data_IF_990134727239
#
_entry.id   IF_990134727239
#
_cell.length_a   1.000
_cell.length_b   1.000
_cell.length_c   1.000
_cell.angle_alpha   90.00
_cell.angle_beta   90.00
_cell.angle_gamma   90.00
#
_symmetry.space_group_name_H-M   'P 1'
#
loop_
_entity.id
_entity.type
_entity.pdbx_description
1 polymer ?
#
# COMPACT_ATOMS: atom_id res chain seq x y z
N UNK A 1 40.87 0.16 -46.79
CA UNK A 1 39.86 1.07 -45.69
C UNK A 1 39.10 0.82 -44.90
N UNK A 2 39.42 0.70 -43.43
CA UNK A 2 39.07 -0.32 -42.19
C UNK A 2 38.35 1.09 -41.57
N UNK A 3 36.83 0.66 -41.61
CA UNK A 3 35.69 1.56 -40.94
C UNK A 3 35.53 1.03 -39.64
N UNK A 4 35.74 1.86 -38.60
CA UNK A 4 35.56 1.58 -37.54
C UNK A 4 34.19 2.10 -37.20
N UNK A 5 33.55 0.96 -36.68
CA UNK A 5 32.41 1.14 -36.20
C UNK A 5 32.15 1.45 -34.43
N UNK A 6 32.22 2.68 -34.37
CA UNK A 6 31.78 3.51 -32.78
C UNK A 6 30.73 3.11 -32.74
N UNK A 7 30.63 2.16 -31.68
CA UNK A 7 29.59 1.73 -30.78
C UNK A 7 29.05 2.86 -29.59
N UNK A 8 28.01 3.87 -30.25
CA UNK A 8 28.10 4.69 -29.32
C UNK A 8 27.02 4.05 -28.33
N UNK A 9 27.20 3.99 -26.70
CA UNK A 9 26.39 3.51 -25.70
C UNK A 9 26.13 4.51 -25.45
N UNK A 10 24.41 4.73 -25.70
CA UNK A 10 23.69 5.55 -25.68
C UNK A 10 23.21 5.16 -24.26
N UNK A 11 23.81 5.92 -22.83
CA UNK A 11 23.18 5.61 -21.44
C UNK A 11 21.87 6.04 -21.63
N UNK A 12 20.41 5.13 -21.16
CA UNK A 12 19.28 5.14 -20.96
C UNK A 12 19.09 5.95 -19.78
N UNK A 13 18.40 7.60 -19.67
CA UNK A 13 17.87 7.72 -18.59
C UNK A 13 17.49 7.20 -17.47
N UNK A 14 17.95 7.27 -16.33
CA UNK A 14 17.93 6.76 -15.06
C UNK A 14 16.21 6.40 -15.07
N UNK A 15 15.69 5.03 -15.13
CA UNK A 15 13.98 5.45 -15.05
C UNK A 15 13.61 5.97 -13.69
N UNK A 16 12.81 6.77 -13.92
CA UNK A 16 12.16 7.51 -12.87
C UNK A 16 11.51 6.23 -11.68
N UNK A 17 11.89 6.70 -10.18
CA UNK A 17 11.53 5.80 -9.01
C UNK A 17 10.11 6.20 -8.89
N UNK A 18 9.98 4.96 -8.74
CA UNK A 18 8.17 4.90 -7.96
C UNK A 18 8.09 4.82 -6.89
N UNK A 19 7.58 6.19 -6.41
CA UNK A 19 7.29 6.45 -5.15
C UNK A 19 5.96 6.54 -4.25
N UNK A 20 5.94 5.18 -3.26
CA UNK A 20 4.90 4.79 -2.75
C UNK A 20 4.66 4.86 -1.28
N UNK A 21 4.02 5.73 -1.14
CA UNK A 21 3.55 6.46 0.39
C UNK A 21 1.93 5.32 1.02
N UNK A 22 2.75 4.39 2.12
CA UNK A 22 1.83 3.58 3.01
C UNK A 22 2.00 4.27 4.38
N UNK A 23 0.05 3.78 4.74
CA UNK A 23 -0.96 4.01 5.56
C UNK A 23 -0.85 2.61 6.36
N UNK A 24 -0.10 2.62 7.86
CA UNK A 24 -0.27 1.69 8.54
C UNK A 24 -0.89 1.53 9.51
N UNK A 25 -2.47 2.06 9.85
CA UNK A 25 -2.89 1.79 11.11
C UNK A 25 -2.40 0.16 12.20
N UNK A 26 -1.71 0.11 13.13
CA UNK A 26 -1.53 -0.62 13.99
C UNK A 26 -2.78 -1.03 14.43
N UNK A 27 -2.87 -2.59 14.89
CA UNK A 27 -3.74 -4.07 15.07
C UNK A 27 -4.38 -3.11 16.76
N UNK A 28 -5.62 -2.91 16.92
CA UNK A 28 -5.77 -2.49 17.99
C UNK A 28 -6.88 -3.84 18.31
N UNK A 29 -6.89 -4.64 19.89
CA UNK A 29 -7.83 -5.56 20.17
C UNK A 29 -8.65 -4.88 20.68
N UNK A 30 -9.12 -4.12 20.81
CA UNK A 30 -10.49 -2.88 21.58
C UNK A 30 -11.06 -2.53 20.20
N UNK A 31 -10.98 -2.76 18.84
CA UNK A 31 -11.40 -2.56 18.06
C UNK A 31 -11.75 -3.77 17.21
N UNK A 32 -11.02 -4.23 16.80
CA UNK A 32 -11.09 -5.88 16.09
C UNK A 32 -9.70 -7.32 16.64
N UNK A 33 -10.34 -8.06 15.98
CA UNK A 33 -9.53 -9.53 16.78
C UNK A 33 -8.30 -9.36 16.49
N UNK A 34 -7.49 -8.74 16.79
CA UNK A 34 -6.17 -8.86 16.45
C UNK A 34 -4.98 -10.20 16.72
N UNK A 35 -5.87 -11.05 17.23
CA UNK A 35 -4.70 -12.66 18.17
C UNK A 35 -4.75 -12.12 19.14
N UNK A 36 -3.42 -12.45 19.96
CA UNK A 36 -2.69 -12.93 21.64
C UNK A 36 -1.57 -11.99 21.61
N UNK A 37 -1.68 -11.76 23.05
CA UNK A 37 -0.12 -10.82 23.54
C UNK A 37 -0.04 -9.78 22.17
N UNK A 38 1.06 -8.98 22.33
CA UNK A 38 0.97 -7.84 21.50
C UNK A 38 0.90 -7.90 20.28
N UNK A 39 0.29 -8.70 19.40
CA UNK A 39 -0.47 -8.64 18.17
C UNK A 39 -1.55 -7.26 18.43
N UNK A 40 -2.49 -7.56 18.97
CA UNK A 40 -3.36 -6.37 19.00
C UNK A 40 -2.73 -5.23 20.42
N UNK A 41 -1.93 -5.19 20.33
CA UNK A 41 -1.31 -3.80 21.43
C UNK A 41 -1.26 -2.23 19.55
N UNK A 42 -1.98 -1.86 20.02
CA UNK A 42 -1.81 -0.28 19.24
C UNK A 42 -0.89 0.49 19.47
N UNK A 43 0.35 -0.01 20.13
CA UNK A 43 1.14 0.53 20.27
C UNK A 43 2.59 0.35 20.02
N UNK A 44 2.83 -1.53 20.09
CA UNK A 44 4.14 -2.19 20.16
C UNK A 44 4.30 -1.98 18.61
N UNK A 45 5.78 -1.27 18.27
CA UNK A 45 6.36 -1.82 16.93
C UNK A 45 7.03 -3.23 16.75
N UNK A 46 7.21 -4.12 18.00
CA UNK A 46 8.04 -5.44 17.48
C UNK A 46 6.74 -6.34 17.51
N UNK A 47 5.78 -6.35 18.29
CA UNK A 47 5.05 -7.84 18.04
C UNK A 47 3.36 -7.22 17.42
N UNK A 48 2.95 -5.76 17.09
CA UNK A 48 1.82 -5.93 16.54
C UNK A 48 1.66 -6.37 14.98
N UNK A 49 0.03 -6.78 14.77
CA UNK A 49 0.35 -7.58 13.64
C UNK A 49 0.44 -7.26 12.65
N UNK A 50 0.15 -5.86 12.13
CA UNK A 50 0.48 -5.55 10.84
C UNK A 50 1.66 -4.82 10.46
N UNK A 51 2.53 -4.70 11.85
CA UNK A 51 3.72 -4.41 11.66
C UNK A 51 5.11 -4.81 12.15
N UNK A 52 5.22 -5.58 13.40
CA UNK A 52 6.06 -6.23 14.14
C UNK A 52 6.22 -7.75 14.19
N UNK A 53 4.88 -8.28 13.89
CA UNK A 53 4.86 -9.81 13.52
C UNK A 53 5.37 -10.14 12.27
N UNK A 54 5.33 -11.40 12.28
CA UNK A 54 6.06 -12.14 10.94
C UNK A 54 5.70 -11.84 9.73
N UNK A 55 4.34 -11.25 8.94
CA UNK A 55 3.59 -10.72 7.94
C UNK A 55 3.40 -9.27 8.57
N UNK A 56 4.01 -8.79 9.30
CA UNK A 56 3.41 -7.66 9.70
C UNK A 56 5.34 -6.55 8.57
N UNK A 57 4.74 -4.79 8.25
CA UNK A 57 5.12 -4.06 7.30
C UNK A 57 6.06 -3.92 7.48
N UNK A 58 7.37 -4.01 8.60
CA UNK A 58 8.57 -3.53 9.18
C UNK A 58 9.49 -4.74 8.52
N UNK A 59 8.49 -5.85 9.60
CA UNK A 59 9.33 -7.01 10.12
C UNK A 59 9.45 -7.84 8.36
N UNK A 60 8.79 -7.90 7.97
CA UNK A 60 8.69 -8.37 6.82
C UNK A 60 9.38 -7.92 5.42
N UNK A 61 9.14 -6.65 4.96
CA UNK A 61 9.57 -6.23 4.12
C UNK A 61 11.15 -5.94 4.29
N UNK A 62 11.75 -5.63 5.44
CA UNK A 62 12.71 -5.18 5.98
C UNK A 62 14.10 -6.77 5.55
N UNK A 63 13.35 -7.59 5.58
CA UNK A 63 13.61 -9.18 5.36
C UNK A 63 13.70 -9.74 3.26
N UNK A 64 12.95 -8.96 2.83
CA UNK A 64 12.50 -9.47 1.63
C UNK A 64 13.51 -8.96 0.79
N UNK A 65 13.64 -10.33 -0.15
CA UNK A 65 14.97 -9.84 -1.33
C UNK A 65 14.99 -8.55 -2.29
N UNK A 66 15.62 -8.07 -1.84
CA UNK A 66 15.43 -7.03 -3.04
C UNK A 66 15.09 -5.67 -2.20
N UNK A 67 15.04 -5.82 -1.12
CA UNK A 67 14.34 -4.08 -0.73
C UNK A 67 15.40 -4.65 0.71
N UNK A 68 15.52 -3.07 0.76
CA UNK A 68 17.19 -2.40 1.49
C UNK A 68 16.42 -1.19 2.63
N UNK A 69 16.38 -0.96 3.59
CA UNK A 69 15.77 -0.25 4.34
C UNK A 69 17.11 0.96 4.73
N UNK A 70 16.36 2.09 4.47
CA UNK A 70 17.27 3.18 4.13
C UNK A 70 17.18 4.36 5.39
N UNK A 71 15.80 4.16 6.29
CA UNK A 71 15.70 4.62 7.32
C UNK A 71 14.66 4.59 8.27
N UNK A 72 15.06 4.73 9.38
CA UNK A 72 14.21 3.80 10.25
C UNK A 72 14.13 5.41 11.62
N UNK A 73 12.43 6.27 11.80
CA UNK A 73 13.13 7.17 12.85
C UNK A 73 11.38 6.82 13.30
N UNK A 74 12.25 6.99 14.53
CA UNK A 74 10.85 6.65 15.56
C UNK A 74 10.03 8.38 16.25
N UNK A 75 8.61 8.61 15.87
CA UNK A 75 7.98 9.22 15.71
C UNK A 75 7.83 10.36 17.70
N UNK A 76 7.88 11.27 18.13
CA UNK A 76 7.75 11.56 19.43
C UNK A 76 7.04 10.92 20.39
N UNK A 77 7.08 10.68 21.54
CA UNK A 77 6.39 10.42 22.43
C UNK A 77 4.81 10.87 22.52
N UNK A 78 3.77 10.42 22.38
CA UNK A 78 2.38 10.61 22.06
C UNK A 78 2.07 10.72 20.89
N UNK A 79 2.55 10.26 19.81
CA UNK A 79 2.65 10.72 18.34
C UNK A 79 2.00 10.26 17.86
N UNK A 80 1.02 9.87 16.72
CA UNK A 80 -0.13 9.69 16.05
C UNK A 80 0.30 8.36 14.85
N UNK A 81 1.94 8.88 14.87
CA UNK A 81 2.66 8.19 13.38
C UNK A 81 3.80 7.75 14.46
N UNK A 82 4.08 6.68 14.91
CA UNK A 82 5.04 5.80 15.95
C UNK A 82 5.96 5.82 15.24
N UNK A 83 5.96 5.34 13.85
CA UNK A 83 7.69 5.25 13.09
C UNK A 83 7.61 5.58 11.98
N UNK A 84 7.92 6.20 10.78
CA UNK A 84 8.48 6.26 9.56
C UNK A 84 9.78 5.73 9.01
N UNK A 85 8.85 4.45 8.34
CA UNK A 85 9.78 3.79 7.69
C UNK A 85 10.48 3.56 6.35
N UNK A 86 11.78 3.97 5.70
CA UNK A 86 11.98 3.88 4.45
C UNK A 86 12.71 2.82 3.75
N UNK A 87 11.99 2.39 2.75
CA UNK A 87 13.08 0.90 1.81
C UNK A 87 12.85 1.41 0.81
N UNK A 88 13.87 1.21 0.56
CA UNK A 88 13.94 0.65 -1.29
C UNK A 88 14.25 -0.56 -1.57
N UNK A 89 13.46 -0.82 -3.16
CA UNK A 89 13.92 -1.60 -3.73
C UNK A 89 14.47 -1.25 -4.76
N UNK A 90 15.92 -1.93 -4.92
CA UNK A 90 16.17 -1.61 -6.25
C UNK A 90 15.80 -2.43 -7.86
N UNK A 91 15.75 -1.63 -8.68
CA UNK A 91 15.45 -2.12 -9.81
C UNK A 91 16.30 -3.32 -10.55
N UNK A 92 15.45 -4.46 -11.06
CA UNK A 92 15.90 -5.77 -12.25
C UNK A 92 15.68 -5.13 -13.31
N UNK A 93 16.32 -5.90 -14.23
CA UNK A 93 16.06 -5.81 -15.88
C UNK A 93 14.69 -5.54 -16.45
N UNK A 94 14.62 -4.28 -17.33
CA UNK A 94 13.37 -3.80 -17.21
C UNK A 94 12.22 -3.22 -16.01
N UNK A 95 12.84 -2.81 -15.18
CA UNK A 95 12.02 -2.23 -14.14
C UNK A 95 12.37 -1.04 -13.45
N UNK A 96 11.67 -0.23 -13.03
CA UNK A 96 12.10 0.63 -11.89
C UNK A 96 12.25 0.43 -10.26
N UNK A 97 13.44 1.44 -10.23
CA UNK A 97 13.58 1.28 -8.83
C UNK A 97 12.29 2.14 -8.19
N UNK A 98 11.26 1.17 -6.56
CA UNK A 98 10.47 1.93 -5.75
C UNK A 98 11.22 2.54 -4.37
N UNK A 99 10.90 3.18 -4.33
CA UNK A 99 10.79 3.86 -2.79
C UNK A 99 9.71 3.97 -1.67
N UNK A 100 9.64 2.76 -0.85
CA UNK A 100 8.76 2.95 0.30
C UNK A 100 8.68 3.43 1.48
N UNK A 101 7.50 4.74 1.25
CA UNK A 101 7.41 5.17 2.89
C UNK A 101 5.99 5.25 3.65
N UNK A 102 6.97 3.93 4.65
CA UNK A 102 5.65 2.96 5.69
C UNK A 102 5.48 4.17 6.70
N UNK A 103 4.43 4.24 7.36
CA UNK A 103 4.31 5.24 8.18
C UNK A 103 3.13 4.12 9.10
N UNK A 104 4.04 3.77 10.71
CA UNK A 104 2.77 3.20 11.35
C UNK A 104 2.28 4.03 12.21
N UNK A 105 1.04 3.61 11.82
CA UNK A 105 0.08 5.26 13.08
C UNK A 105 -0.34 3.86 13.79
N UNK A 106 -0.12 4.60 15.44
CA UNK A 106 -0.88 4.02 16.67
C UNK A 106 -2.59 3.67 16.37
N UNK A 107 -2.43 2.36 16.73
CA UNK A 107 -4.00 1.51 16.43
C UNK A 107 -5.23 2.36 17.18
N UNK A 108 -4.67 2.74 18.92
CA UNK A 108 -5.76 3.80 18.83
C UNK A 108 -5.68 5.50 18.26
N UNK A 109 -5.10 5.88 17.47
CA UNK A 109 -4.68 6.62 16.89
C UNK A 109 -5.39 6.21 15.42
N UNK A 110 -5.72 5.15 14.93
CA UNK A 110 -6.40 4.71 13.45
C UNK A 110 -7.11 5.95 12.52
N UNK A 111 -8.08 6.88 13.66
CA UNK A 111 -8.80 7.95 12.74
C UNK A 111 -8.06 9.14 12.39
N UNK A 112 -6.68 9.45 13.01
CA UNK A 112 -5.97 10.09 12.33
C UNK A 112 -5.28 9.36 10.90
N UNK A 113 -4.90 8.22 11.49
CA UNK A 113 -4.54 7.13 9.71
C UNK A 113 -5.67 7.71 8.96
N UNK A 114 -6.75 7.22 8.85
CA UNK A 114 -7.87 7.76 7.92
C UNK A 114 -7.79 9.17 7.40
N UNK A 115 -7.57 10.11 8.07
CA UNK A 115 -8.22 11.55 8.11
C UNK A 115 -6.67 11.73 6.80
N UNK A 116 -5.75 11.15 7.14
CA UNK A 116 -4.33 11.80 6.56
C UNK A 116 -4.14 10.68 5.20
N UNK A 117 -4.53 9.35 5.49
CA UNK A 117 -5.04 8.53 4.17
C UNK A 117 -5.80 9.39 2.66
N UNK A 118 -6.96 9.86 3.77
CA UNK A 118 -7.75 10.23 2.88
C UNK A 118 -7.23 11.82 1.99
N UNK A 119 -6.75 12.64 2.79
CA UNK A 119 -5.89 13.42 2.25
C UNK A 119 -4.80 13.15 1.67
N UNK A 120 -3.73 12.58 1.85
CA UNK A 120 -2.99 11.94 0.65
C UNK A 120 -3.89 11.25 -0.70
N UNK A 121 -4.84 10.81 -0.59
CA UNK A 121 -5.43 10.14 -1.58
C UNK A 121 -6.12 11.23 -2.35
N UNK A 122 -6.73 11.83 -1.69
CA UNK A 122 -7.26 13.83 -2.21
C UNK A 122 -5.96 14.53 -3.38
N UNK A 123 -5.16 14.46 -2.90
CA UNK A 123 -3.52 14.89 -3.60
C UNK A 123 -2.96 15.41 -2.93
N UNK A 124 -2.79 15.71 -1.34
CA UNK A 124 -1.45 16.10 -0.34
C UNK A 124 -0.31 15.56 -0.84
N UNK A 125 -0.32 14.18 -1.06
CA UNK A 125 0.99 13.30 -1.28
C UNK A 125 1.28 13.76 -3.00
N UNK A 126 2.41 13.51 -2.72
CA UNK A 126 3.61 13.51 -3.90
C UNK A 126 3.49 12.12 -4.67
N UNK A 127 3.77 11.11 -3.56
CA UNK A 127 3.69 9.79 -4.05
C UNK A 127 2.99 9.63 -5.48
N UNK A 128 3.17 8.51 -6.11
CA UNK A 128 2.71 7.81 -7.47
C UNK A 128 1.70 7.22 -6.85
N UNK A 129 1.66 6.40 -6.09
CA UNK A 129 0.40 5.65 -5.47
C UNK A 129 0.53 5.55 -4.13
N UNK A 130 -0.64 5.83 -3.30
CA UNK A 130 -0.92 5.45 -2.31
C UNK A 130 -1.56 4.19 -1.81
N UNK A 131 -1.43 4.04 -0.41
CA UNK A 131 -1.32 2.76 -0.10
C UNK A 131 -2.33 2.94 1.77
N UNK A 132 -3.61 2.00 1.91
CA UNK A 132 -3.79 1.77 2.92
C UNK A 132 -3.31 0.44 3.16
N UNK A 133 -2.88 -0.05 4.62
CA UNK A 133 -2.63 -1.71 4.66
C UNK A 133 -3.41 -1.67 5.84
N UNK A 134 -4.33 -2.68 6.45
CA UNK A 134 -4.38 -3.03 7.76
C UNK A 134 -6.23 -2.87 8.13
N UNK A 135 -6.73 -2.30 9.28
CA UNK A 135 -8.39 -2.59 9.69
C UNK A 135 -8.76 -1.82 8.60
N UNK A 136 -10.24 -1.58 8.25
CA UNK A 136 -11.33 -1.23 7.41
C UNK A 136 -11.85 0.06 8.23
N UNK A 137 -11.36 1.03 8.32
CA UNK A 137 -11.73 2.06 9.79
C UNK A 137 -12.82 2.11 9.09
N UNK A 138 -13.93 2.35 7.91
CA UNK A 138 -14.55 2.72 7.87
C UNK A 138 -15.97 2.06 7.51
N UNK A 139 -15.50 0.66 8.29
CA UNK A 139 -16.38 -0.74 8.79
C UNK A 139 -17.23 -0.46 9.79
N UNK A 140 -16.31 0.47 11.15
CA UNK A 140 -16.45 1.01 12.31
C UNK A 140 -17.22 2.51 12.49
N UNK A 141 -17.17 3.39 11.23
CA UNK A 141 -17.61 5.02 11.67
C UNK A 141 -17.69 5.18 10.43
N UNK A 142 -18.55 6.09 10.51
CA UNK A 142 -18.63 7.34 8.72
C UNK A 142 -17.39 8.09 8.62
N UNK A 143 -16.94 8.24 7.40
CA UNK A 143 -15.99 8.80 6.58
C UNK A 143 -16.12 10.21 7.71
N UNK A 144 -14.35 10.86 7.64
CA UNK A 144 -14.28 12.64 8.28
C UNK A 144 -14.51 13.11 7.15
N UNK A 145 -14.92 14.38 7.61
CA UNK A 145 -15.26 15.23 6.07
C UNK A 145 -13.51 16.00 5.49
N UNK A 146 -13.13 15.68 4.65
CA UNK A 146 -11.68 15.99 3.90
C UNK A 146 -12.31 17.15 2.74
N UNK A 147 -11.45 18.36 3.22
CA UNK A 147 -11.73 19.64 2.22
C UNK A 147 -11.07 19.29 1.28
N UNK A 148 -11.36 19.98 -0.30
CA UNK A 148 -10.83 19.75 -1.58
C UNK A 148 -9.98 20.43 -1.36
N UNK A 149 -8.44 19.70 -2.18
CA UNK A 149 -7.44 20.78 -2.55
C UNK A 149 -7.47 20.81 -4.06
N UNK A 150 -7.75 21.94 -3.98
CA UNK A 150 -7.58 23.04 -5.37
C UNK A 150 -6.05 22.53 -6.35
N UNK A 151 -6.35 22.11 -7.79
CA UNK A 151 -5.43 22.30 -8.15
C UNK A 151 -4.56 20.69 -7.93
N UNK A 152 -5.39 19.80 -7.33
CA UNK A 152 -4.55 18.76 -7.10
C UNK A 152 -4.92 17.98 -7.97
N UNK A 153 -3.91 17.03 -8.51
CA UNK A 153 -3.99 15.97 -9.40
C UNK A 153 -4.03 14.55 -8.84
N UNK A 154 -5.36 13.63 -9.51
CA UNK A 154 -5.61 12.51 -8.73
C UNK A 154 -4.72 11.47 -8.56
N UNK A 155 -4.48 10.69 -7.22
CA UNK A 155 -3.47 9.91 -7.20
C UNK A 155 -4.07 8.29 -7.57
N UNK A 156 -3.33 7.53 -7.87
CA UNK A 156 -3.49 5.89 -7.73
C UNK A 156 -3.71 5.61 -6.25
N UNK A 157 -4.62 4.71 -5.91
CA UNK A 157 -4.71 4.72 -4.35
C UNK A 157 -5.15 2.96 -4.60
N UNK A 158 -4.40 2.00 -3.63
CA UNK A 158 -4.82 0.91 -3.09
C UNK A 158 -4.91 0.83 -1.68
N UNK A 159 -6.05 -0.10 -1.53
CA UNK A 159 -6.99 -0.39 -0.08
C UNK A 159 -6.37 -1.65 0.12
N UNK A 160 -5.75 -2.08 0.81
CA UNK A 160 -5.45 -3.33 1.95
C UNK A 160 -6.48 -3.61 3.06
N UNK A 161 -7.30 -3.61 2.97
CA UNK A 161 -8.27 -3.54 3.77
C UNK A 161 -9.71 -4.39 3.91
N UNK A 162 -10.58 -5.05 5.03
CA UNK A 162 -11.63 -6.21 4.59
C UNK A 162 -12.55 -4.99 3.71
N UNK A 163 -12.93 -5.31 2.60
CA UNK A 163 -14.07 -4.82 1.73
C UNK A 163 -14.56 -4.02 1.19
N UNK A 164 -13.27 -3.21 1.41
CA UNK A 164 -12.64 -1.87 0.91
C UNK A 164 -13.54 -1.41 -0.16
N UNK A 165 -13.89 -2.08 -1.23
CA UNK A 165 -14.75 -1.57 -2.38
C UNK A 165 -16.24 -1.27 -2.07
N UNK A 166 -16.26 -1.89 -0.76
CA UNK A 166 -18.39 -1.27 -0.24
C UNK A 166 -18.26 0.07 0.66
N UNK A 167 -16.86 0.16 1.34
CA UNK A 167 -16.73 1.24 2.26
C UNK A 167 -15.42 2.42 2.00
N UNK A 168 -14.10 2.01 1.30
CA UNK A 168 -13.10 3.23 0.82
C UNK A 168 -13.92 3.89 -0.56
N UNK A 169 -14.65 2.87 -1.52
CA UNK A 169 -14.75 2.91 -2.72
C UNK A 169 -15.69 4.33 -2.91
N UNK A 170 -17.21 4.06 -1.99
CA UNK A 170 -17.65 5.63 -2.40
C UNK A 170 -17.07 7.20 -1.42
N UNK A 171 -16.26 6.98 -0.72
CA UNK A 171 -15.23 8.10 0.02
C UNK A 171 -14.54 8.20 -0.75
N UNK A 172 -13.88 7.76 -1.47
CA UNK A 172 -12.75 7.73 -2.80
C UNK A 172 -12.98 9.07 -3.73
N UNK A 173 -14.47 8.00 -4.28
CA UNK A 173 -15.05 8.73 -5.61
C UNK A 173 -14.75 10.30 -5.58
N UNK A 174 -16.00 10.77 -4.55
CA UNK A 174 -15.90 12.34 -4.45
C UNK A 174 -14.64 13.11 -4.18
N UNK A 175 -13.33 12.19 -3.98
CA UNK A 175 -12.22 13.24 -3.60
C UNK A 175 -11.17 13.08 -4.75
N UNK A 176 -12.09 12.58 -6.19
CA UNK A 176 -11.09 12.77 -7.19
C UNK A 176 -9.62 11.70 -7.30
N UNK A 177 -10.09 10.50 -6.22
CA UNK A 177 -8.95 9.64 -6.45
C UNK A 177 -9.02 8.49 -7.52
N UNK A 178 -8.09 7.97 -7.74
CA UNK A 178 -8.55 6.98 -8.56
C UNK A 178 -8.20 5.36 -7.75
N UNK A 179 -8.56 4.69 -7.67
CA UNK A 179 -8.52 3.08 -7.31
C UNK A 179 -7.98 2.44 -7.68
N UNK A 180 -6.76 1.93 -7.50
CA UNK A 180 -6.31 0.88 -8.35
C UNK A 180 -6.47 -0.42 -7.98
N UNK A 181 -6.43 -0.74 -6.44
CA UNK A 181 -6.71 -1.89 -5.31
C UNK A 181 -7.82 -1.50 -4.59
N UNK A 182 -8.88 -2.10 -4.77
CA UNK A 182 -10.20 -2.65 -3.61
C UNK A 182 -9.86 -4.08 -3.11
N UNK A 183 -10.95 -4.56 -2.60
CA UNK A 183 -11.22 -5.86 -2.06
C UNK A 183 -12.44 -5.96 -1.87
N UNK A 184 -13.01 -7.07 -2.20
CA UNK A 184 -14.54 -7.38 -1.74
C UNK A 184 -15.39 -8.05 -0.76
N UNK A 185 -14.11 -8.68 0.06
CA UNK A 185 -14.46 -9.86 0.63
C UNK A 185 -13.44 -9.24 2.27
N UNK A 186 -13.75 -9.86 3.38
CA UNK A 186 -12.87 -10.25 4.51
C UNK A 186 -11.55 -10.60 3.98
N UNK A 187 -10.20 -10.02 4.52
CA UNK A 187 -9.48 -10.52 4.15
C UNK A 187 -8.11 -10.13 5.25
N UNK A 188 -6.81 -10.79 4.62
CA UNK A 188 -5.58 -10.33 5.83
C UNK A 188 -4.75 -9.56 5.39
N UNK A 189 -4.86 -7.60 5.55
CA UNK A 189 -3.93 -7.12 4.90
C UNK A 189 -2.19 -7.37 5.41
N UNK A 190 -1.59 -7.97 4.84
CA UNK A 190 -0.27 -8.38 5.08
C UNK A 190 0.41 -8.07 4.47
N UNK A 191 1.82 -7.61 4.90
CA UNK A 191 3.00 -7.18 4.40
C UNK A 191 3.59 -8.09 2.72
N UNK A 192 3.10 -9.39 2.63
CA UNK A 192 3.49 -9.53 1.23
C UNK A 192 2.42 -9.04 -0.07
N UNK A 193 1.58 -8.69 0.71
CA UNK A 193 0.70 -7.83 -0.75
C UNK A 193 1.47 -6.58 -1.08
N UNK A 194 1.58 -5.93 0.13
CA UNK A 194 2.92 -4.43 0.13
C UNK A 194 4.17 -5.46 -0.84
N UNK A 195 4.84 -5.69 -0.55
CA UNK A 195 5.97 -6.45 -1.63
C UNK A 195 5.56 -6.62 -2.95
N UNK A 196 4.31 -7.66 -2.97
CA UNK A 196 3.89 -8.12 -4.45
C UNK A 196 3.49 -6.78 -5.52
N UNK A 197 2.74 -5.61 -4.55
CA UNK A 197 2.37 -4.19 -5.06
C UNK A 197 3.49 -3.22 -5.43
N UNK A 198 4.32 -3.50 -4.62
CA UNK A 198 5.34 -2.74 -4.93
C UNK A 198 6.80 -3.42 -6.34
N UNK A 199 6.47 -4.50 -6.09
CA UNK A 199 7.27 -5.20 -7.32
C UNK A 199 6.58 -4.98 -8.59
N UNK A 200 5.14 -5.44 -8.79
CA UNK A 200 4.40 -5.11 -9.76
C UNK A 200 4.29 -3.45 -10.40
N UNK A 201 4.32 -2.72 -9.14
CA UNK A 201 4.28 -1.12 -9.60
C UNK A 201 5.89 -0.78 -10.29
N UNK A 202 6.58 -1.16 -10.11
CA UNK A 202 7.96 -1.36 -10.66
C UNK A 202 7.91 -1.62 -12.09
N UNK A 203 7.68 -2.58 -12.32
CA UNK A 203 7.70 -3.34 -13.95
C UNK A 203 6.59 -2.58 -14.51
N UNK A 204 5.42 -2.55 -14.12
CA UNK A 204 4.55 -1.97 -15.22
C UNK A 204 4.02 -0.85 -14.76
N UNK A 205 3.97 -0.23 -13.81
CA UNK A 205 3.49 1.41 -13.41
C UNK A 205 2.76 1.25 -12.36
N UNK A 206 2.18 2.15 -11.72
CA UNK A 206 1.35 2.15 -9.93
C UNK A 206 -0.24 2.50 -10.74
N UNK A 207 -0.54 2.79 -12.21
CA UNK A 207 -1.75 3.05 -12.62
C UNK A 207 -2.25 1.60 -13.54
N UNK A 208 -1.08 0.59 -13.71
CA UNK A 208 -1.99 -0.93 -14.38
C UNK A 208 -2.41 -1.82 -13.21
N UNK A 209 -3.78 -1.57 -12.96
CA UNK A 209 -4.95 -1.95 -12.26
C UNK A 209 -5.29 -3.75 -12.32
N UNK A 210 -4.62 -4.37 -13.95
CA UNK A 210 -4.83 -5.46 -14.45
C UNK A 210 -3.64 -6.31 -13.90
N UNK A 211 -2.24 -5.90 -13.82
CA UNK A 211 -1.30 -5.96 -13.31
C UNK A 211 -1.25 -6.26 -12.11
N UNK A 212 -1.39 -4.99 -11.88
CA UNK A 212 -1.29 -4.81 -9.75
C UNK A 212 -2.38 -5.98 -9.12
N UNK A 213 -3.68 -6.09 -9.41
CA UNK A 213 -4.45 -6.61 -9.57
C UNK A 213 -4.08 -8.60 -9.33
N UNK A 214 -3.31 -8.57 -10.46
CA UNK A 214 -2.75 -10.17 -10.60
C UNK A 214 -1.79 -10.48 -9.78
N UNK A 215 -0.68 -9.16 -9.49
CA UNK A 215 0.27 -9.80 -8.64
C UNK A 215 0.03 -9.90 -7.33
N UNK A 216 -1.25 -9.66 -6.65
CA UNK A 216 -2.02 -9.81 -5.59
C UNK A 216 -2.76 -10.87 -5.14
N UNK A 217 -3.20 -10.81 -6.48
CA UNK A 217 -4.05 -12.49 -6.26
C UNK A 217 -3.08 -13.73 -6.18
N UNK A 218 -2.28 -13.72 -7.38
CA UNK A 218 -0.94 -14.56 -6.73
C UNK A 218 -0.06 -14.85 -5.42
N UNK A 219 0.02 -13.46 -4.77
CA UNK A 219 1.13 -13.61 -3.45
C UNK A 219 0.11 -14.00 -2.52
N UNK A 220 -1.53 -13.48 -2.59
CA UNK A 220 -2.91 -13.88 -1.50
C UNK A 220 -2.67 -15.35 -1.77
N UNK A 221 -3.00 -15.95 -2.82
CA UNK A 221 -3.34 -17.63 -3.28
C UNK A 221 -1.92 -18.27 -2.01
N UNK A 222 -0.55 -17.87 -2.46
CA UNK A 222 0.91 -18.42 -1.90
C UNK A 222 0.49 -18.26 -0.28
N UNK A 223 0.40 -17.27 -0.09
CA UNK A 223 0.30 -17.29 1.19
C UNK A 223 -0.14 -17.50 2.28
N UNK A 224 -1.75 -17.15 2.06
CA UNK A 224 -3.25 -17.74 2.19
C UNK A 224 -3.62 -19.50 2.68
N UNK A 225 -2.31 -20.10 1.15
CA UNK A 225 -2.93 -21.34 0.99
C UNK A 225 -3.96 -22.05 0.35
N UNK A 226 -4.64 -20.64 -0.70
CA UNK A 226 -5.75 -20.77 -1.60
C UNK A 226 -5.90 -21.04 -2.91
N UNK A 227 -6.99 -21.25 -3.20
CA UNK A 227 -7.01 -21.50 -4.89
C UNK A 227 -6.59 -20.29 -5.40
N UNK A 228 -5.96 -19.71 -6.66
CA UNK A 228 -6.07 -18.34 -7.02
C UNK A 228 -7.34 -17.79 -7.74
N UNK A 229 -7.80 -18.94 -7.98
CA UNK A 229 -9.68 -18.45 -7.98
C UNK A 229 -10.49 -17.93 -6.75
N UNK A 230 -10.14 -18.80 -5.61
CA UNK A 230 -10.76 -17.94 -4.06
C UNK A 230 -9.76 -16.40 -3.91
N UNK A 231 -8.04 -16.63 -4.54
CA UNK A 231 -7.88 -15.52 -4.36
C UNK A 231 -8.62 -14.37 -5.08
N UNK A 232 -8.63 -14.74 -5.81
CA UNK A 232 -9.12 -13.36 -6.98
C UNK A 232 -10.54 -12.98 -6.88
N UNK A 233 -11.29 -13.44 -5.96
CA UNK A 233 -12.31 -13.37 -5.49
C UNK A 233 -12.20 -11.96 -4.12
N UNK A 234 -11.18 -12.51 -3.47
CA UNK A 234 -10.58 -11.17 -2.89
C UNK A 234 -10.87 -9.76 -3.31
N UNK A 235 -10.07 -9.59 -4.33
CA UNK A 235 -9.71 -8.37 -4.86
C UNK A 235 -10.84 -7.78 -6.09
N UNK A 236 -11.05 -7.02 -6.46
CA UNK A 236 -11.95 -5.85 -6.38
C UNK A 236 -11.62 -5.92 -8.71
N UNK A 237 -12.41 -5.90 -9.82
CA UNK A 237 -12.32 -5.27 -11.01
C UNK A 237 -12.44 -3.96 -11.05
N UNK A 238 -11.27 -3.31 -10.96
CA UNK A 238 -11.34 -1.72 -10.77
C UNK A 238 -10.75 -1.58 -12.19
N UNK A 239 -12.10 -0.79 -13.00
CA UNK A 239 -11.97 -0.21 -13.91
C UNK A 239 -10.83 0.81 -13.92
N UNK A 240 -10.31 1.04 -15.11
CA UNK A 240 -9.11 2.57 -15.91
C UNK A 240 -10.26 3.99 -15.31
N UNK A 241 -11.42 3.96 -15.08
CA UNK A 241 -12.07 4.87 -14.53
C UNK A 241 -12.68 5.17 -13.45
N UNK A 242 -12.03 4.19 -12.85
CA UNK A 242 -12.47 4.20 -10.98
C UNK A 242 -13.77 3.84 -10.70
N UNK A 243 -14.27 3.25 -11.40
CA UNK A 243 -15.83 2.88 -11.39
C UNK A 243 -15.64 0.96 -11.04
N UNK A 244 -15.96 0.85 -9.68
CA UNK A 244 -16.04 -0.94 -9.76
C UNK A 244 -16.69 -1.58 -10.49
N UNK A 245 -17.08 -2.01 -11.69
CA UNK A 245 -17.51 -2.72 -12.49
C UNK A 245 -18.88 -3.52 -11.62
N UNK A 246 -20.39 -3.16 -12.47
CA UNK A 246 -21.47 -3.88 -11.50
C UNK A 246 -21.36 -5.47 -12.22
N UNK A 247 -22.11 -6.28 -11.33
CA UNK A 247 -21.41 -8.07 -12.09
C UNK A 247 -22.35 -8.17 -13.18
#
# INVERSE_FOLDING_TARGET
MLTLLMLSLVAAPPATEVAIEVFVPLCDSALIACGRGGAGDPRSLEANLYWGAAYGAERFLSRATGFTVRSREDGPSGSAVLRELVIERAAARGERPVRLLLRAYAGDRIDTALEDFLRAAAGASQADLVVWAGHDRLMDRSPPEIPPLPGATPRPVAVLACMSEQYFGPVLQPLGARPVVLTRTMMAPEAYLLEALASAAARHGPSDTAALRTALVEAYARYQRITRRSASSVFSKVDAAGGAQPR
#
